data_IF_970666181841
#
_entry.id   IF_970666181841
#
_cell.length_a   1.000
_cell.length_b   1.000
_cell.length_c   1.000
_cell.angle_alpha   90.00
_cell.angle_beta   90.00
_cell.angle_gamma   90.00
#
_symmetry.space_group_name_H-M   'P 1'
#
loop_
_entity.id
_entity.type
_entity.pdbx_description
1 polymer ?
#
# COMPACT_ATOMS: atom_id res chain seq x y z
N UNK A 1 -13.31 -17.56 32.91
CA UNK A 1 -11.44 -17.44 32.39
C UNK A 1 -11.76 -18.88 32.26
N UNK A 2 -11.47 -19.55 30.79
CA UNK A 2 -11.61 -20.81 30.40
C UNK A 2 -10.16 -21.10 30.12
N UNK A 3 -9.43 -22.39 30.87
CA UNK A 3 -8.09 -22.68 30.83
C UNK A 3 -8.02 -23.50 29.15
N UNK A 4 -8.28 -22.59 28.23
CA UNK A 4 -8.01 -23.95 26.57
C UNK A 4 -6.23 -23.82 26.81
N UNK A 5 -5.92 -24.97 25.83
CA UNK A 5 -4.84 -25.47 25.63
C UNK A 5 -4.26 -24.65 24.28
N UNK A 6 -3.11 -24.27 24.44
CA UNK A 6 -2.74 -23.26 23.41
C UNK A 6 -2.90 -23.43 22.22
N UNK A 7 -3.23 -24.92 21.68
CA UNK A 7 -3.53 -25.58 20.26
C UNK A 7 -4.65 -25.22 19.79
N UNK A 8 -5.77 -25.43 20.82
CA UNK A 8 -7.21 -24.78 20.93
C UNK A 8 -6.87 -23.07 20.45
N UNK A 9 -6.44 -22.52 20.94
CA UNK A 9 -6.32 -20.90 21.09
C UNK A 9 -5.70 -20.74 19.44
N UNK A 10 -5.25 -21.24 19.31
CA UNK A 10 -4.23 -21.38 17.54
C UNK A 10 -5.21 -21.54 16.80
N UNK A 11 -5.79 -23.23 16.77
CA UNK A 11 -7.13 -22.96 15.70
C UNK A 11 -7.78 -22.17 15.73
N UNK A 12 -8.60 -21.72 16.83
CA UNK A 12 -9.51 -20.97 16.86
C UNK A 12 -9.29 -19.42 16.00
N UNK A 13 -7.75 -18.88 16.50
CA UNK A 13 -7.47 -17.45 16.11
C UNK A 13 -7.11 -17.70 14.62
N UNK A 14 -5.87 -19.10 13.75
CA UNK A 14 -6.05 -18.70 12.92
C UNK A 14 -7.38 -19.32 11.81
N UNK A 15 -8.03 -19.97 12.51
CA UNK A 15 -9.22 -21.19 11.19
C UNK A 15 -10.15 -19.33 11.77
N UNK A 16 -10.09 -19.05 12.32
CA UNK A 16 -11.21 -17.58 12.75
C UNK A 16 -10.78 -16.65 11.54
N UNK A 17 -9.54 -16.35 11.61
CA UNK A 17 -9.39 -15.04 10.52
C UNK A 17 -8.75 -16.20 9.24
N UNK A 18 -8.91 -16.97 8.98
CA UNK A 18 -9.23 -17.58 7.58
C UNK A 18 -10.67 -17.51 6.89
N UNK A 19 -11.64 -18.14 7.85
CA UNK A 19 -12.73 -18.32 7.49
C UNK A 19 -13.52 -17.22 7.09
N UNK A 20 -13.01 -15.90 8.19
CA UNK A 20 -13.28 -14.47 8.07
C UNK A 20 -12.87 -14.02 6.74
N UNK A 21 -11.76 -13.63 6.64
CA UNK A 21 -10.92 -13.16 5.32
C UNK A 21 -11.60 -13.91 4.02
N UNK A 22 -12.26 -15.22 3.90
CA UNK A 22 -13.00 -15.47 2.83
C UNK A 22 -14.29 -14.79 2.88
N UNK A 23 -14.52 -13.89 4.01
CA UNK A 23 -16.21 -13.46 3.23
C UNK A 23 -16.07 -12.14 2.33
N UNK A 24 -15.02 -11.45 2.11
CA UNK A 24 -14.16 -10.54 1.69
C UNK A 24 -14.05 -9.30 2.50
N UNK A 25 -14.86 -9.57 3.61
CA UNK A 25 -14.61 -8.27 5.48
C UNK A 25 -12.99 -7.60 4.77
N UNK A 26 -13.12 -6.54 5.11
CA UNK A 26 -11.53 -5.65 5.30
C UNK A 26 -11.02 -6.14 6.15
N UNK A 27 -9.70 -6.80 5.60
CA UNK A 27 -8.58 -7.62 7.05
C UNK A 27 -8.23 -7.27 8.60
N UNK A 28 -8.01 -6.04 8.45
CA UNK A 28 -7.80 -5.39 9.59
C UNK A 28 -8.95 -5.60 11.29
N UNK A 29 -10.41 -5.15 10.21
CA UNK A 29 -11.20 -5.67 10.89
C UNK A 29 -11.64 -7.36 11.55
N UNK A 30 -10.97 -7.96 10.39
CA UNK A 30 -11.11 -9.48 10.69
C UNK A 30 -10.35 -10.11 11.86
N UNK A 31 -8.76 -9.61 11.68
CA UNK A 31 -7.76 -10.11 12.12
C UNK A 31 -8.17 -9.44 13.92
N UNK A 32 -8.25 -7.70 13.68
CA UNK A 32 -8.94 -6.96 15.25
C UNK A 32 -10.05 -8.21 16.00
N UNK A 33 -11.38 -8.46 15.28
CA UNK A 33 -12.31 -8.91 16.18
C UNK A 33 -11.99 -10.39 16.15
N UNK A 34 -10.91 -11.27 15.29
CA UNK A 34 -10.93 -12.27 15.81
C UNK A 34 -9.76 -12.23 17.40
N UNK A 35 -8.87 -11.74 17.22
CA UNK A 35 -8.21 -11.34 18.25
C UNK A 35 -8.71 -10.62 19.42
N UNK A 36 -9.53 -9.87 19.20
CA UNK A 36 -10.73 -8.92 20.46
C UNK A 36 -11.46 -10.42 21.27
N UNK A 37 -12.25 -11.21 20.36
CA UNK A 37 -13.50 -12.11 20.97
C UNK A 37 -11.96 -13.32 21.55
N UNK A 38 -11.11 -13.73 20.88
CA UNK A 38 -10.32 -14.65 21.73
C UNK A 38 -10.03 -14.37 22.55
N UNK A 39 -9.49 -12.98 22.73
CA UNK A 39 -8.86 -11.95 24.49
C UNK A 39 -9.92 -12.48 25.22
N UNK A 40 -11.04 -12.05 25.00
CA UNK A 40 -12.23 -11.81 25.61
C UNK A 40 -12.14 -13.62 26.29
N UNK A 41 -12.29 -13.73 25.73
CA UNK A 41 -12.22 -15.69 26.51
C UNK A 41 -11.50 -15.97 27.31
N UNK A 42 -10.12 -15.92 26.58
CA UNK A 42 -9.05 -16.20 27.66
C UNK A 42 -8.50 -15.58 29.19
N UNK A 43 -8.80 -14.26 28.58
CA UNK A 43 -7.97 -13.10 29.77
C UNK A 43 -8.87 -12.26 30.23
N UNK A 44 -10.34 -12.85 29.85
CA UNK A 44 -11.28 -11.58 30.42
C UNK A 44 -11.81 -10.36 29.53
N UNK A 45 -12.86 -9.43 30.09
CA UNK A 45 -13.23 -8.32 29.28
C UNK A 45 -12.07 -7.24 29.78
N UNK A 46 -12.03 -6.91 30.92
CA UNK A 46 -10.98 -6.14 31.72
C UNK A 46 -9.89 -6.17 30.92
N UNK A 47 -9.05 -6.95 30.83
CA UNK A 47 -7.46 -7.20 30.61
C UNK A 47 -7.32 -7.09 29.41
N UNK A 48 -8.68 -7.55 28.27
CA UNK A 48 -8.88 -7.25 26.77
C UNK A 48 -8.49 -6.24 26.67
N UNK A 49 -9.73 -5.24 27.61
CA UNK A 49 -9.98 -4.21 26.75
C UNK A 49 -8.52 -2.86 27.20
N UNK A 50 -8.00 -3.55 28.25
CA UNK A 50 -6.30 -2.96 29.04
C UNK A 50 -5.79 -3.13 27.68
N UNK A 51 -5.45 -4.14 27.45
CA UNK A 51 -4.70 -4.78 25.96
C UNK A 51 -4.68 -3.76 24.59
N UNK A 52 -5.85 -3.39 24.49
CA UNK A 52 -6.17 -3.08 23.24
C UNK A 52 -6.19 -1.56 23.57
N UNK A 53 -6.14 -1.13 24.57
CA UNK A 53 -6.14 0.61 24.67
C UNK A 53 -4.78 0.92 24.87
N UNK A 54 -3.94 -0.43 25.42
CA UNK A 54 -2.03 -0.19 25.54
C UNK A 54 -1.42 0.16 24.34
N UNK A 55 -2.16 -0.83 23.39
CA UNK A 55 -1.80 -1.04 22.24
C UNK A 55 -1.93 0.27 20.96
N UNK A 56 -3.29 0.59 21.24
CA UNK A 56 -3.99 1.63 20.63
C UNK A 56 -3.03 3.21 20.98
N UNK A 57 -2.80 2.85 22.59
CA UNK A 57 -2.24 4.56 22.93
C UNK A 57 -0.53 4.22 22.17
N UNK A 58 0.23 2.93 22.52
CA UNK A 58 1.58 2.66 21.74
C UNK A 58 1.81 3.40 20.25
N UNK A 59 0.45 3.19 19.52
CA UNK A 59 0.76 3.01 18.53
C UNK A 59 0.67 4.87 17.63
N UNK A 60 -0.20 5.36 18.42
CA UNK A 60 -0.38 7.00 18.40
C UNK A 60 0.70 7.53 18.96
N UNK A 61 1.57 7.03 19.87
CA UNK A 61 3.11 7.76 20.00
C UNK A 61 3.97 7.53 18.71
N UNK A 62 3.30 6.46 18.15
CA UNK A 62 4.40 6.06 17.29
C UNK A 62 5.29 7.28 16.35
N UNK A 63 6.25 7.99 16.45
CA UNK A 63 6.37 8.83 15.76
C UNK A 63 7.01 8.71 14.17
N UNK A 64 7.47 7.61 13.80
CA UNK A 64 7.22 7.37 12.30
C UNK A 64 6.01 7.21 11.58
N UNK A 65 4.87 6.86 12.38
CA UNK A 65 3.54 6.67 11.58
C UNK A 65 3.17 8.68 10.96
N UNK A 66 3.69 9.59 11.43
CA UNK A 66 3.52 10.95 10.77
C UNK A 66 3.77 11.23 10.12
N UNK A 67 4.81 9.84 9.46
CA UNK A 67 5.00 10.21 7.85
C UNK A 67 4.10 10.16 6.81
N UNK A 68 3.32 8.77 7.41
CA UNK A 68 2.05 8.66 6.61
C UNK A 68 1.60 9.40 5.95
N UNK A 69 0.92 10.16 7.18
CA UNK A 69 -0.18 11.66 6.28
C UNK A 69 0.94 12.55 5.43
N UNK A 70 2.28 13.26 6.08
CA UNK A 70 3.00 14.05 5.56
C UNK A 70 3.25 13.28 4.19
N UNK A 71 3.75 12.08 4.07
CA UNK A 71 3.65 11.59 2.26
C UNK A 71 2.48 11.50 1.69
N UNK A 72 1.42 10.93 1.92
CA UNK A 72 0.24 11.00 1.35
C UNK A 72 -0.10 12.54 1.14
N UNK A 73 -0.08 13.52 1.96
CA UNK A 73 -0.47 14.97 1.52
C UNK A 73 0.84 15.30 0.41
N UNK A 74 2.03 14.89 0.41
CA UNK A 74 2.82 15.31 -0.79
C UNK A 74 2.33 14.65 -2.22
N UNK A 75 2.00 13.16 -1.70
CA UNK A 75 1.82 12.73 -3.05
C UNK A 75 0.36 13.51 -3.66
N UNK A 76 -0.27 14.18 -3.00
CA UNK A 76 -1.57 14.33 -2.89
C UNK A 76 -1.04 15.74 -3.86
N UNK A 77 -0.99 16.56 -3.48
CA UNK A 77 0.00 17.80 -3.66
C UNK A 77 0.78 17.71 -4.86
N UNK A 78 1.72 16.56 -5.39
CA UNK A 78 2.05 16.34 -6.54
C UNK A 78 0.77 16.07 -7.68
N UNK A 79 -0.09 15.25 -7.53
CA UNK A 79 -1.19 14.90 -8.13
C UNK A 79 -1.52 15.84 -8.72
N UNK A 80 -1.95 16.80 -8.20
CA UNK A 80 -2.59 17.91 -8.01
C UNK A 80 -2.38 19.26 -8.78
N UNK A 81 -0.96 19.18 -8.87
CA UNK A 81 0.08 20.18 -9.22
C UNK A 81 0.29 20.94 -10.65
N UNK A 82 0.01 19.49 -11.25
CA UNK A 82 -0.14 19.82 -13.16
C UNK A 82 1.36 18.87 -13.70
N UNK A 83 2.30 19.52 -12.28
CA UNK A 83 4.01 18.69 -12.69
C UNK A 83 4.14 17.57 -13.21
N UNK A 84 3.05 16.63 -12.86
CA UNK A 84 3.15 15.08 -13.29
C UNK A 84 2.78 14.49 -14.83
N UNK A 85 2.03 15.51 -15.70
CA UNK A 85 1.46 15.88 -16.81
C UNK A 85 2.52 16.55 -17.87
N UNK A 86 3.29 17.33 -17.38
CA UNK A 86 4.34 17.94 -17.94
C UNK A 86 5.62 17.11 -17.82
N UNK A 87 5.92 16.19 -16.88
CA UNK A 87 7.02 14.84 -16.64
C UNK A 87 6.58 13.92 -17.94
N UNK A 88 5.65 13.69 -17.75
CA UNK A 88 5.55 12.72 -18.76
C UNK A 88 5.43 13.11 -20.12
N UNK A 89 5.32 14.23 -20.40
CA UNK A 89 5.42 14.92 -21.61
C UNK A 89 6.85 14.83 -21.87
N UNK A 90 7.68 15.44 -21.21
CA UNK A 90 9.16 15.67 -21.58
C UNK A 90 9.50 14.51 -21.25
N UNK A 91 9.21 13.03 -20.62
CA UNK A 91 9.98 12.09 -20.82
C UNK A 91 9.87 11.36 -21.86
N UNK A 92 8.73 11.34 -22.88
CA UNK A 92 8.09 11.57 -24.10
C UNK A 92 8.37 11.92 -24.91
N UNK A 93 9.28 13.32 -24.67
CA UNK A 93 9.63 13.95 -25.68
C UNK A 93 11.67 13.40 -26.03
N UNK A 94 11.64 12.85 -24.83
CA UNK A 94 12.90 12.14 -24.89
C UNK A 94 13.43 11.22 -25.28
N UNK A 95 12.08 10.10 -24.89
CA UNK A 95 12.40 8.63 -24.89
C UNK A 95 11.02 8.08 -25.94
N UNK A 96 10.79 8.83 -26.78
CA UNK A 96 9.40 8.61 -27.75
C UNK A 96 10.13 7.99 -28.66
N UNK A 97 11.01 8.48 -29.39
CA UNK A 97 11.96 8.12 -30.36
C UNK A 97 12.10 6.28 -30.70
N UNK A 98 12.32 5.30 -29.50
CA UNK A 98 12.28 4.52 -29.83
C UNK A 98 11.25 3.40 -29.93
N UNK A 99 11.64 2.43 -30.42
CA UNK A 99 10.44 1.64 -30.64
C UNK A 99 9.95 0.93 -29.77
N UNK A 100 8.91 1.08 -29.40
CA UNK A 100 7.91 1.02 -27.89
C UNK A 100 8.26 2.42 -26.75
N UNK A 101 8.87 3.05 -27.64
CA UNK A 101 8.92 4.29 -26.49
C UNK A 101 7.76 4.63 -25.26
N UNK A 102 6.50 5.10 -26.25
CA UNK A 102 5.43 4.96 -24.56
C UNK A 102 5.51 4.10 -23.86
N UNK A 103 5.39 2.95 -23.57
CA UNK A 103 5.42 2.16 -23.14
C UNK A 103 6.60 2.40 -21.72
N UNK A 104 8.12 2.19 -22.48
CA UNK A 104 8.93 2.72 -21.66
C UNK A 104 9.01 3.86 -21.00
N UNK A 105 8.72 4.94 -21.54
CA UNK A 105 8.30 6.24 -20.57
C UNK A 105 7.22 6.12 -19.71
N UNK A 106 6.31 5.24 -19.71
CA UNK A 106 5.05 4.44 -18.85
C UNK A 106 5.63 3.81 -17.77
N UNK A 107 6.69 2.99 -18.39
CA UNK A 107 7.56 1.97 -16.59
C UNK A 107 9.03 3.49 -15.82
N UNK A 108 9.64 4.09 -17.07
CA UNK A 108 9.93 5.16 -16.11
C UNK A 108 9.43 6.14 -15.48
N UNK A 109 8.05 6.93 -15.87
CA UNK A 109 7.56 7.80 -15.14
C UNK A 109 6.56 7.21 -14.35
N UNK A 110 6.23 5.61 -14.37
CA UNK A 110 5.61 5.20 -13.10
C UNK A 110 6.99 5.29 -11.76
N UNK A 111 8.08 4.90 -12.29
CA UNK A 111 9.20 4.66 -11.36
C UNK A 111 9.29 5.68 -10.49
N UNK A 112 8.97 7.20 -11.60
CA UNK A 112 9.31 8.03 -10.71
C UNK A 112 8.47 8.65 -9.22
N UNK A 113 7.14 8.15 -10.09
CA UNK A 113 5.63 8.10 -9.38
C UNK A 113 5.85 7.29 -7.91
N UNK A 114 6.15 6.07 -8.20
CA UNK A 114 6.51 5.17 -7.23
C UNK A 114 7.50 5.80 -6.49
N UNK A 115 8.53 6.03 -6.54
CA UNK A 115 9.26 7.17 -5.06
C UNK A 115 8.73 8.13 -4.74
N UNK A 116 7.69 8.66 -4.75
CA UNK A 116 6.55 9.80 -4.88
C UNK A 116 5.42 9.32 -3.62
N UNK A 117 4.81 8.50 -4.26
CA UNK A 117 3.16 8.27 -4.04
C UNK A 117 3.25 7.30 -2.96
N UNK A 118 4.45 6.00 -2.85
CA UNK A 118 4.18 5.22 -2.04
C UNK A 118 3.17 4.27 -1.88
N UNK A 119 1.82 4.36 -2.97
CA UNK A 119 1.27 3.97 -3.00
C UNK A 119 0.33 3.23 -4.02
N UNK A 120 0.08 2.04 -4.41
CA UNK A 120 -0.54 1.27 -5.42
C UNK A 120 -1.95 1.63 -6.20
N UNK A 121 -2.84 2.17 -5.85
CA UNK A 121 -3.92 2.60 -6.26
C UNK A 121 -3.93 4.35 -6.77
N UNK A 122 -2.87 4.92 -5.97
CA UNK A 122 -2.85 6.67 -6.62
C UNK A 122 -2.31 6.07 -7.88
N UNK A 123 -0.96 5.27 -7.93
CA UNK A 123 -0.33 5.35 -8.92
C UNK A 123 -0.49 4.91 -10.15
N UNK A 124 -1.36 3.95 -9.82
CA UNK A 124 -1.99 2.92 -11.18
C UNK A 124 -3.14 4.18 -11.48
N UNK A 125 -3.88 4.62 -11.18
CA UNK A 125 -5.21 5.44 -11.11
C UNK A 125 -4.06 6.56 -12.71
N UNK A 126 -3.23 7.32 -11.83
CA UNK A 126 -2.40 8.30 -13.00
C UNK A 126 -2.07 8.25 -13.99
N UNK A 127 -1.19 7.10 -13.78
CA UNK A 127 -0.58 5.95 -14.76
C UNK A 127 -2.16 6.21 -16.15
N UNK A 128 -2.64 5.37 -15.24
CA UNK A 128 -3.86 5.04 -16.05
C UNK A 128 -4.68 6.37 -17.09
N UNK A 129 -4.95 7.22 -16.14
CA UNK A 129 -5.60 8.39 -16.51
C UNK A 129 -4.57 9.25 -17.72
N UNK A 130 -3.41 9.36 -17.61
CA UNK A 130 -1.87 9.93 -18.72
C UNK A 130 -2.20 9.40 -19.78
N UNK A 131 -1.70 7.74 -19.29
CA UNK A 131 -0.90 6.99 -20.57
C UNK A 131 -1.86 5.91 -21.33
N UNK A 132 -2.94 5.53 -20.63
CA UNK A 132 -4.20 4.52 -21.35
C UNK A 132 -4.15 5.00 -22.66
N UNK A 133 -5.19 5.97 -22.83
CA UNK A 133 -5.79 6.54 -24.31
C UNK A 133 -4.73 6.85 -25.01
N UNK A 134 -3.13 7.59 -24.66
CA UNK A 134 -1.70 7.72 -25.88
C UNK A 134 -1.32 6.44 -26.07
N UNK A 135 -1.58 5.19 -25.36
CA UNK A 135 -0.97 4.43 -25.99
C UNK A 135 -1.77 3.10 -27.24
N UNK A 136 -3.41 3.51 -26.34
CA UNK A 136 -4.14 2.68 -27.38
C UNK A 136 -4.72 3.07 -29.11
N UNK A 137 -4.50 4.82 -28.86
CA UNK A 137 -4.83 5.57 -30.03
C UNK A 137 -3.43 5.67 -30.82
N UNK A 138 -2.26 5.61 -30.63
CA UNK A 138 -1.04 5.21 -31.07
C UNK A 138 -0.72 3.90 -32.09
N UNK A 139 -1.69 2.72 -31.27
CA UNK A 139 -1.65 1.17 -31.52
C UNK A 139 -0.89 0.69 -30.59
N UNK A 140 -1.16 0.53 -29.97
CA UNK A 140 -0.69 -0.70 -28.69
C UNK A 140 -1.72 -1.47 -28.72
N UNK A 141 -1.72 -2.69 -28.25
CA UNK A 141 -2.41 -3.49 -27.82
C UNK A 141 -2.77 -2.95 -26.27
N UNK A 142 -4.14 -3.50 -25.90
CA UNK A 142 -4.35 -3.10 -24.77
C UNK A 142 -4.20 -3.73 -23.76
N UNK A 143 -3.64 -5.09 -23.84
CA UNK A 143 -3.53 -5.78 -22.79
C UNK A 143 -1.72 -5.75 -22.66
N UNK A 144 -1.05 -5.08 -23.72
CA UNK A 144 0.24 -4.71 -23.04
C UNK A 144 0.19 -3.14 -22.46
N UNK A 145 -0.68 -1.98 -22.84
CA UNK A 145 -0.58 -0.82 -22.45
C UNK A 145 -0.96 -0.94 -21.03
N UNK A 146 -1.95 -2.10 -20.73
CA UNK A 146 -2.80 -2.11 -19.37
C UNK A 146 -1.77 -2.93 -18.39
N UNK A 147 -1.16 -3.86 -19.02
CA UNK A 147 -0.25 -4.66 -18.47
C UNK A 147 0.88 -3.71 -17.78
N UNK A 148 1.68 -2.96 -19.04
CA UNK A 148 2.74 -2.05 -18.41
C UNK A 148 2.53 -1.02 -17.35
N UNK A 149 0.86 -0.13 -17.30
CA UNK A 149 0.17 0.93 -16.30
C UNK A 149 0.50 0.10 -15.04
N UNK A 150 0.30 -1.23 -15.31
CA UNK A 150 -0.33 -1.77 -13.83
C UNK A 150 1.36 -2.57 -13.20
N UNK A 151 2.36 -2.99 -14.24
CA UNK A 151 3.68 -3.18 -13.32
C UNK A 151 4.44 -1.93 -13.15
N UNK A 152 4.01 -1.06 -13.83
CA UNK A 152 4.88 0.66 -13.58
C UNK A 152 4.37 1.07 -11.80
N UNK A 153 2.88 0.81 -12.06
CA UNK A 153 2.31 1.48 -10.63
C UNK A 153 2.01 0.44 -9.61
N UNK A 154 2.22 -0.42 -9.40
CA UNK A 154 2.68 -1.37 -8.60
C UNK A 154 4.51 -1.11 -7.95
N UNK A 155 5.42 -0.65 -8.72
CA UNK A 155 6.61 -0.38 -8.02
C UNK A 155 6.74 0.48 -6.74
N UNK A 156 5.40 0.95 -6.97
CA UNK A 156 5.06 2.50 -5.84
C UNK A 156 5.20 2.04 -4.59
N UNK A 157 5.10 0.63 -4.48
CA UNK A 157 4.96 0.02 -2.84
C UNK A 157 6.71 -0.63 -2.69
N UNK A 158 7.53 -0.73 -3.57
CA UNK A 158 9.15 -1.29 -3.59
C UNK A 158 9.85 0.00 -3.58
N UNK A 159 9.90 0.98 -4.30
CA UNK A 159 11.19 2.62 -4.38
C UNK A 159 10.89 3.07 -3.20
N UNK A 160 11.89 3.26 -2.30
CA UNK A 160 11.86 4.37 -1.42
C UNK A 160 11.64 5.76 -1.62
N UNK A 161 11.09 6.46 -1.09
CA UNK A 161 10.29 6.16 0.12
C UNK A 161 8.86 6.10 -0.02
N UNK A 162 8.06 4.81 0.52
CA UNK A 162 6.79 4.38 0.50
C UNK A 162 6.49 4.14 1.31
N UNK A 163 4.86 4.37 1.87
CA UNK A 163 3.66 4.56 3.18
C UNK A 163 3.76 2.77 3.24
N UNK A 164 4.27 1.84 2.77
CA UNK A 164 4.41 0.21 3.05
C UNK A 164 5.75 0.11 3.83
N UNK A 165 6.74 0.77 3.35
CA UNK A 165 8.08 0.84 4.35
C UNK A 165 7.95 1.30 5.48
N UNK A 166 7.25 3.33 5.27
CA UNK A 166 7.32 3.59 6.87
C UNK A 166 6.52 2.93 7.72
N UNK A 167 5.29 2.01 7.13
CA UNK A 167 4.50 1.12 8.17
C UNK A 167 5.20 0.10 8.88
N UNK A 168 6.09 -0.46 7.77
CA UNK A 168 6.32 -1.99 7.86
C UNK A 168 7.66 -1.69 8.77
N UNK A 169 8.73 -0.55 8.52
CA UNK A 169 10.26 -0.69 9.48
C UNK A 169 9.50 -0.33 10.86
N UNK A 170 8.90 -0.08 11.56
CA UNK A 170 8.92 0.20 12.80
C UNK A 170 8.49 -1.27 13.37
N UNK A 171 7.70 -1.83 12.86
CA UNK A 171 7.65 -3.50 12.98
C UNK A 171 8.28 -4.10 13.05
N UNK A 172 9.50 -4.00 11.84
CA UNK A 172 10.52 -4.92 11.89
C UNK A 172 11.62 -4.24 12.38
N UNK A 173 11.64 -3.43 13.47
CA UNK A 173 12.39 -2.99 14.36
C UNK A 173 13.65 -2.37 13.67
N UNK A 174 14.05 -2.12 12.04
CA UNK A 174 14.66 -1.44 11.37
C UNK A 174 14.16 0.16 11.29
N UNK A 175 15.25 1.28 10.82
CA UNK A 175 15.58 2.29 10.57
C UNK A 175 14.63 2.21 9.40
N UNK A 176 13.70 3.13 8.74
CA UNK A 176 13.01 3.67 7.39
C UNK A 176 13.91 4.72 6.55
N UNK A 177 15.13 5.45 7.24
CA UNK A 177 16.16 5.93 6.29
C UNK A 177 17.31 5.14 6.13
N UNK A 178 17.61 3.35 6.41
CA UNK A 178 18.21 2.65 6.18
C UNK A 178 17.66 1.69 4.99
N UNK A 179 16.19 1.52 4.35
CA UNK A 179 15.81 1.21 3.34
C UNK A 179 15.80 2.24 2.16
#
# INVERSE_FOLDING_TARGET
MIELSPEIVAFLMLGGVFSLVLTGFPIAFVIGSVAFLVGILIFGTTTTFHILYSRFYALTLNYPYLAVPLFSFMGVVLQHSGITKDLYESLYESLGRIKGGLAVVTIVFGTILAACLGVIAASVTILTLIALEPMVTRGYDRSLATGSIVAAGTLGILIPPSIMLVVYAPQAGLSIGQM
#
